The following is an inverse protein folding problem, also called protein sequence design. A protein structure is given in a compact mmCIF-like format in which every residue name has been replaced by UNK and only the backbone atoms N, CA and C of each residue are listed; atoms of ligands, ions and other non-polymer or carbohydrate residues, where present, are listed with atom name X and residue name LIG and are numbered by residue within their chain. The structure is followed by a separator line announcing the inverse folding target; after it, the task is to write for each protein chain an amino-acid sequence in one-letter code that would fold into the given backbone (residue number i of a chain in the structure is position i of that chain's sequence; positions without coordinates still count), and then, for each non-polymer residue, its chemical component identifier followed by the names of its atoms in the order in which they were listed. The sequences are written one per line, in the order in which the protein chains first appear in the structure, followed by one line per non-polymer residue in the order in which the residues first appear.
data_IF_258067933728
#
_entry.id   IF_258067933728
#
_cell.length_a   1.000
_cell.length_b   1.000
_cell.length_c   1.000
_cell.angle_alpha   90.00
_cell.angle_beta   90.00
_cell.angle_gamma   90.00
#
_symmetry.space_group_name_H-M   'P 1'
#
loop_
_entity.id
_entity.type
_entity.pdbx_description
1 polymer ?
#
# COMPACT_ATOMS: atom_id res chain seq x y z
N UNK A 1 -35.86 17.11 -40.16
CA UNK A 1 -34.54 17.28 -40.08
C UNK A 1 -34.11 16.80 -39.54
N UNK A 2 -32.71 15.77 -39.68
CA UNK A 2 -31.95 15.02 -39.02
C UNK A 2 -30.40 16.29 -38.58
N UNK A 3 -30.10 16.27 -37.79
CA UNK A 3 -28.90 16.75 -37.38
C UNK A 3 -27.79 16.24 -37.55
N UNK A 4 -26.89 16.64 -38.82
CA UNK A 4 -25.43 16.04 -39.00
C UNK A 4 -24.82 15.76 -37.99
N UNK A 5 -24.00 14.34 -37.97
CA UNK A 5 -23.23 13.78 -36.81
C UNK A 5 -22.17 14.60 -36.93
N UNK A 6 -21.19 15.47 -35.90
CA UNK A 6 -20.12 16.19 -36.00
C UNK A 6 -19.30 15.44 -35.38
N UNK A 7 -18.33 15.02 -36.47
CA UNK A 7 -16.94 13.67 -35.59
C UNK A 7 -16.09 15.46 -35.63
N UNK A 8 -15.46 15.23 -34.20
CA UNK A 8 -14.36 15.95 -33.73
C UNK A 8 -13.10 15.68 -34.39
N UNK A 9 -11.91 16.38 -34.61
CA UNK A 9 -10.85 15.86 -35.74
C UNK A 9 -10.49 15.00 -34.81
N UNK A 10 -10.63 14.26 -36.42
CA UNK A 10 -9.84 12.75 -36.67
C UNK A 10 -8.83 12.67 -36.98
N UNK A 11 -7.66 11.94 -36.36
CA UNK A 11 -5.97 12.41 -36.20
C UNK A 11 -6.04 10.90 -36.81
N UNK A 12 -5.88 10.68 -38.22
CA UNK A 12 -5.96 9.66 -39.14
C UNK A 12 -3.88 9.32 -39.42
N UNK A 13 -3.57 8.50 -38.66
CA UNK A 13 -2.22 8.35 -39.30
C UNK A 13 -2.51 7.02 -40.16
N UNK A 14 -1.68 7.18 -41.45
CA UNK A 14 -1.29 6.21 -42.13
C UNK A 14 -0.49 5.02 -41.15
N UNK A 15 -0.15 3.80 -41.17
CA UNK A 15 0.58 3.20 -40.57
C UNK A 15 0.84 1.80 -42.25
N UNK A 16 2.01 1.60 -41.99
CA UNK A 16 2.54 0.24 -43.51
C UNK A 16 1.76 -0.68 -42.38
N UNK A 17 1.88 -0.87 -41.56
CA UNK A 17 1.90 -2.34 -40.64
C UNK A 17 0.96 -2.11 -39.25
N UNK A 18 0.24 -2.52 -38.39
CA UNK A 18 0.47 -2.49 -37.12
C UNK A 18 1.69 -2.47 -36.04
N UNK A 19 2.20 -3.50 -36.79
CA UNK A 19 4.00 -3.66 -36.03
C UNK A 19 4.63 -2.51 -36.37
N UNK A 20 4.39 -1.59 -35.81
CA UNK A 20 5.69 -0.45 -36.12
C UNK A 20 6.70 -1.20 -35.27
N UNK A 21 7.99 -0.91 -35.67
CA UNK A 21 9.09 -1.37 -34.88
C UNK A 21 8.81 -0.15 -33.95
N UNK A 22 9.20 -1.29 -32.63
CA UNK A 22 9.32 -0.16 -31.12
C UNK A 22 10.31 0.75 -31.76
N UNK A 23 10.04 1.84 -31.53
CA UNK A 23 10.92 3.04 -32.18
C UNK A 23 12.61 2.83 -31.18
N UNK A 24 13.55 2.49 -31.79
CA UNK A 24 14.83 2.59 -31.40
C UNK A 24 14.96 3.98 -30.53
N UNK A 25 15.33 3.85 -29.07
CA UNK A 25 15.59 4.90 -27.68
C UNK A 25 16.67 6.11 -28.35
N UNK A 26 16.37 6.72 -28.52
CA UNK A 26 17.65 7.74 -28.63
C UNK A 26 18.69 7.68 -27.31
N UNK A 27 19.55 8.17 -27.95
CA UNK A 27 20.61 7.77 -26.84
C UNK A 27 20.57 8.81 -25.53
N UNK A 28 19.60 9.83 -25.52
CA UNK A 28 19.02 10.78 -24.60
C UNK A 28 18.13 10.10 -23.89
N UNK A 29 17.24 8.95 -24.16
CA UNK A 29 16.26 8.77 -24.00
C UNK A 29 16.20 7.86 -22.67
N UNK A 30 15.47 8.35 -21.89
CA UNK A 30 15.44 7.86 -20.12
C UNK A 30 14.85 6.29 -20.21
N UNK A 31 16.07 5.59 -19.90
CA UNK A 31 15.14 4.03 -19.79
C UNK A 31 14.59 3.78 -18.34
N UNK A 32 13.12 3.92 -18.54
CA UNK A 32 12.21 3.56 -17.63
C UNK A 32 11.21 2.29 -17.31
N UNK A 33 11.69 2.20 -16.03
CA UNK A 33 11.17 0.83 -15.27
C UNK A 33 9.30 1.17 -14.71
N UNK A 34 8.17 0.44 -15.53
CA UNK A 34 7.00 0.70 -14.61
C UNK A 34 6.95 -1.02 -13.63
N UNK A 35 6.36 -0.66 -12.82
CA UNK A 35 6.33 -1.49 -11.26
C UNK A 35 4.64 -1.71 -11.40
N UNK A 36 3.91 -2.73 -11.32
CA UNK A 36 2.73 -2.53 -11.15
C UNK A 36 2.80 -3.79 -10.58
N UNK A 37 1.50 -3.56 -9.27
CA UNK A 37 0.85 -4.23 -8.32
C UNK A 37 0.21 -3.84 -7.39
N UNK A 38 -0.59 -4.57 -6.34
CA UNK A 38 -1.59 -3.93 -5.25
C UNK A 38 -0.31 -3.67 -4.22
N UNK A 39 0.23 -1.83 -4.13
CA UNK A 39 1.00 -2.23 -3.12
C UNK A 39 0.30 -1.08 -1.98
N UNK A 40 -1.16 -0.83 -2.08
CA UNK A 40 -1.57 -0.18 -0.95
C UNK A 40 -2.49 -1.36 -0.27
N UNK A 41 -2.44 -2.72 -0.94
CA UNK A 41 -3.39 -3.79 0.49
C UNK A 41 -5.08 -3.44 0.22
N UNK A 42 -5.51 -3.31 -0.97
CA UNK A 42 -7.28 -3.41 -1.42
C UNK A 42 -7.09 -4.34 -1.48
N UNK A 43 -6.39 -5.88 -2.13
CA UNK A 43 -7.12 -6.53 -1.84
C UNK A 43 -7.36 -7.35 -0.43
N UNK A 44 -6.49 -6.93 0.46
CA UNK A 44 -6.59 -6.92 1.73
C UNK A 44 -7.83 -6.81 2.49
N UNK A 45 -7.90 -5.61 1.99
CA UNK A 45 -8.90 -5.17 2.63
C UNK A 45 -10.82 -4.73 1.95
N UNK A 46 -10.45 -6.02 0.95
CA UNK A 46 -11.60 -6.18 -0.14
C UNK A 46 -12.20 -4.67 -0.61
N UNK A 47 -11.33 -4.01 -1.05
CA UNK A 47 -11.44 -2.91 -1.51
C UNK A 47 -10.82 -3.32 -3.25
N UNK A 48 -12.42 -4.02 -3.89
CA UNK A 48 -12.33 -3.63 -5.16
C UNK A 48 -12.54 -2.40 -5.72
N UNK A 49 -11.75 -1.47 -6.25
CA UNK A 49 -12.19 -0.05 -6.62
C UNK A 49 -12.14 -0.44 -8.41
N UNK A 50 -13.50 -0.53 -8.67
CA UNK A 50 -13.89 -0.23 -10.06
C UNK A 50 -13.78 0.96 -10.07
N UNK A 51 -13.47 2.00 -9.31
CA UNK A 51 -13.68 3.63 -9.36
C UNK A 51 -12.68 4.16 -10.39
N UNK A 52 -11.63 3.61 -11.13
CA UNK A 52 -10.81 4.10 -11.98
C UNK A 52 -10.72 3.27 -13.09
N UNK A 53 -11.15 3.53 -14.33
CA UNK A 53 -10.80 2.33 -15.50
C UNK A 53 -9.32 2.63 -15.49
N UNK A 54 -8.50 1.46 -15.85
CA UNK A 54 -6.88 1.59 -15.64
C UNK A 54 -6.19 2.40 -16.40
N UNK A 55 -7.00 3.19 -17.35
CA UNK A 55 -6.79 4.19 -18.35
C UNK A 55 -6.39 5.44 -17.24
N UNK A 56 -6.74 5.66 -15.92
CA UNK A 56 -6.90 6.82 -15.23
C UNK A 56 -6.26 7.03 -14.63
N UNK A 57 -5.82 5.76 -14.18
CA UNK A 57 -4.32 5.59 -13.23
C UNK A 57 -3.04 6.23 -13.29
N UNK A 58 -2.98 7.36 -12.61
CA UNK A 58 -1.84 8.04 -12.97
C UNK A 58 -0.76 7.03 -12.01
N UNK A 59 0.66 7.48 -13.03
CA UNK A 59 2.10 6.52 -12.65
C UNK A 59 2.36 7.18 -11.38
N UNK A 60 3.10 6.67 -10.24
CA UNK A 60 3.98 7.37 -9.31
C UNK A 60 4.97 7.39 -9.60
N UNK A 61 6.39 8.26 -9.75
CA UNK A 61 7.37 8.53 -10.02
C UNK A 61 8.01 8.40 -8.62
N UNK A 62 8.53 7.27 -8.26
CA UNK A 62 9.33 6.77 -7.38
C UNK A 62 11.05 6.85 -7.40
N UNK A 63 11.68 7.56 -6.46
CA UNK A 63 13.41 7.37 -6.41
C UNK A 63 13.73 6.94 -4.91
N UNK A 64 14.02 6.90 -4.68
CA UNK A 64 15.24 6.38 -3.09
C UNK A 64 14.54 7.10 -1.97
N UNK A 65 14.61 8.70 -2.59
CA UNK A 65 14.88 9.62 -1.53
C UNK A 65 13.28 9.89 -0.91
N UNK A 66 12.44 9.34 -2.07
CA UNK A 66 10.55 9.89 -2.33
C UNK A 66 10.00 8.69 -1.57
N UNK A 67 10.40 7.26 -1.07
CA UNK A 67 9.98 6.14 -1.19
C UNK A 67 9.14 6.53 0.09
N UNK A 68 9.28 7.15 1.67
CA UNK A 68 8.14 7.15 2.40
C UNK A 68 6.78 8.36 1.58
N UNK A 69 7.63 9.37 1.22
CA UNK A 69 6.22 10.14 0.36
C UNK A 69 5.13 8.95 -0.50
N UNK A 70 5.69 8.16 -0.86
CA UNK A 70 4.91 7.53 -2.59
C UNK A 70 4.39 6.64 -1.22
N UNK A 71 4.62 5.85 -0.33
CA UNK A 71 3.91 4.88 0.76
C UNK A 71 2.78 5.70 1.58
N UNK A 72 3.20 7.28 1.91
CA UNK A 72 2.34 7.70 2.22
C UNK A 72 0.65 8.15 1.73
N UNK A 73 1.30 8.40 0.08
CA UNK A 73 0.66 8.84 -0.84
C UNK A 73 -0.75 7.68 -1.47
N UNK A 74 -0.14 6.34 -1.40
CA UNK A 74 -0.42 5.38 -1.98
C UNK A 74 -1.82 4.75 -0.73
N UNK A 75 -1.40 5.08 0.54
CA UNK A 75 -2.32 4.92 1.71
C UNK A 75 -2.55 3.07 2.02
N UNK A 76 -1.31 2.72 2.38
CA UNK A 76 -0.88 1.60 2.79
C UNK A 76 -1.84 0.99 3.72
N UNK A 77 -2.74 0.01 3.76
CA UNK A 77 -3.04 -0.49 4.64
C UNK A 77 -3.67 -1.92 5.17
N UNK A 78 -3.27 -2.43 6.26
CA UNK A 78 -3.72 -3.66 6.60
C UNK A 78 -4.66 -4.35 7.52
N UNK A 79 -5.76 -4.90 7.04
CA UNK A 79 -6.67 -5.31 8.10
C UNK A 79 -6.32 -7.16 8.31
N UNK A 80 -6.22 -7.55 9.48
CA UNK A 80 -5.95 -8.76 9.95
C UNK A 80 -6.96 -8.95 11.07
N UNK A 81 -7.34 -10.45 10.85
CA UNK A 81 -8.17 -10.99 12.18
C UNK A 81 -6.99 -11.57 12.85
N UNK A 82 -7.23 -11.10 14.46
CA UNK A 82 -7.13 -11.83 15.82
C UNK A 82 -7.59 -12.26 16.59
N UNK A 83 -6.89 -13.74 16.35
CA UNK A 83 -7.66 -15.23 17.32
C UNK A 83 -8.37 -15.62 15.98
N UNK A 84 -8.54 -16.63 16.86
CA UNK A 84 -9.87 -18.13 16.25
C UNK A 84 -11.23 -17.39 15.79
N UNK A 85 -11.57 -16.36 16.53
CA UNK A 85 -13.04 -15.58 16.42
C UNK A 85 -12.52 -14.24 15.47
N UNK A 86 -13.28 -14.65 14.17
CA UNK A 86 -13.65 -13.58 13.04
C UNK A 86 -14.03 -12.32 13.53
N UNK A 87 -14.36 -12.02 14.41
CA UNK A 87 -14.99 -10.86 14.73
C UNK A 87 -14.08 -9.47 15.37
N UNK A 88 -12.73 -9.64 15.61
CA UNK A 88 -11.75 -8.97 15.91
C UNK A 88 -10.92 -8.45 14.75
N UNK A 89 -10.71 -7.46 14.22
CA UNK A 89 -9.80 -7.11 13.32
C UNK A 89 -8.88 -5.97 14.06
N UNK A 90 -7.55 -5.86 13.65
CA UNK A 90 -6.92 -4.62 13.31
C UNK A 90 -6.49 -4.25 12.27
N UNK A 91 -6.72 -2.69 12.01
CA UNK A 91 -5.92 -1.99 11.24
C UNK A 91 -4.85 -1.83 11.19
N UNK A 92 -3.66 -1.55 10.30
CA UNK A 92 -1.96 -1.46 10.24
C UNK A 92 -1.94 -0.26 9.23
N UNK A 93 -2.01 1.03 9.66
CA UNK A 93 -1.43 1.71 8.59
C UNK A 93 -0.14 1.62 8.39
N UNK A 94 0.75 2.08 7.15
CA UNK A 94 1.63 2.22 7.13
C UNK A 94 2.26 2.87 6.13
N UNK A 95 2.73 4.30 6.87
CA UNK A 95 3.21 5.64 5.86
C UNK A 95 4.93 5.76 5.58
N UNK A 96 5.66 4.61 5.49
CA UNK A 96 7.17 4.65 6.18
C UNK A 96 7.48 3.07 5.91
N UNK A 97 8.62 3.02 5.35
CA UNK A 97 9.29 1.84 5.20
C UNK A 97 9.37 1.25 6.74
N UNK A 98 10.07 1.86 7.85
CA UNK A 98 10.21 1.37 8.82
C UNK A 98 8.82 1.14 9.83
N UNK A 99 7.87 1.29 9.34
CA UNK A 99 6.52 0.95 10.33
C UNK A 99 6.23 -0.98 9.94
N UNK A 100 6.84 -1.17 8.82
CA UNK A 100 6.96 -2.87 8.53
C UNK A 100 7.40 -3.16 9.70
N UNK A 101 8.83 -2.77 10.86
CA UNK A 101 9.71 -3.52 11.20
C UNK A 101 8.60 -3.98 12.65
N UNK A 102 8.88 -5.22 13.03
CA UNK A 102 8.45 -6.34 13.76
C UNK A 102 8.16 -5.10 15.60
N UNK A 103 9.34 -4.33 15.64
CA UNK A 103 9.34 -3.71 17.24
C UNK A 103 8.40 -2.48 17.29
N UNK A 104 8.40 -1.83 15.78
CA UNK A 104 7.28 -1.33 15.57
C UNK A 104 5.92 -1.48 16.00
N UNK A 105 5.83 -1.94 14.96
CA UNK A 105 4.29 -2.75 15.09
C UNK A 105 4.10 -3.14 16.18
N UNK A 106 5.04 -3.84 17.19
CA UNK A 106 4.87 -4.28 18.64
C UNK A 106 4.30 -3.09 19.18
N UNK A 107 5.46 -1.61 18.96
CA UNK A 107 5.00 -0.59 19.99
C UNK A 107 3.85 0.37 19.82
N UNK A 108 3.51 -0.02 18.47
CA UNK A 108 1.92 1.17 17.82
C UNK A 108 0.76 0.23 18.11
N UNK A 109 1.01 -0.93 18.28
CA UNK A 109 -0.62 -1.90 18.14
C UNK A 109 -0.86 -1.83 19.76
N UNK A 110 -2.33 -1.56 20.06
CA UNK A 110 -3.11 -1.57 21.15
C UNK A 110 -3.04 -2.77 21.61
N UNK A 111 -3.22 -3.59 20.63
CA UNK A 111 -3.31 -5.18 21.03
C UNK A 111 -2.68 -5.60 22.03
N UNK A 112 -0.78 -5.11 21.52
CA UNK A 112 0.15 -5.78 22.54
C UNK A 112 0.65 -4.92 23.59
N UNK A 113 -0.23 -3.80 23.75
CA UNK A 113 -0.39 -2.92 25.23
C UNK A 113 -0.44 -3.83 26.74
N UNK A 114 -1.11 -4.35 26.99
CA UNK A 114 -1.46 -5.30 28.16
C UNK A 114 -0.25 -6.15 28.13
N UNK A 115 0.24 -6.74 26.96
CA UNK A 115 1.46 -8.03 27.13
C UNK A 115 2.69 -6.76 27.29
N UNK A 116 2.89 -5.68 26.72
CA UNK A 116 3.90 -4.55 27.29
C UNK A 116 3.62 -4.25 28.53
N UNK A 117 2.55 -4.00 28.97
CA UNK A 117 2.54 -3.77 30.87
C UNK A 117 2.61 -4.48 31.57
N UNK A 118 2.54 -5.48 31.50
CA UNK A 118 3.09 -6.71 32.00
C UNK A 118 4.28 -6.88 32.44
N UNK A 119 4.62 -7.26 31.05
CA UNK A 119 6.35 -7.53 31.06
C UNK A 119 7.33 -6.45 31.84
N UNK A 120 6.47 -5.10 31.52
CA UNK A 120 6.94 -4.08 32.33
C UNK A 120 6.82 -4.20 33.68
N UNK A 121 5.99 -4.65 34.37
CA UNK A 121 5.69 -4.97 35.49
C UNK A 121 6.62 -6.27 36.50
N UNK A 122 6.70 -7.67 35.59
CA UNK A 122 7.97 -8.41 35.73
C UNK A 122 8.87 -8.11 35.73
N UNK A 123 9.36 -6.97 34.86
CA UNK A 123 11.11 -6.87 35.07
C UNK A 123 11.28 -5.92 36.33
N UNK A 124 10.13 -5.37 36.74
CA UNK A 124 10.26 -4.46 38.08
C UNK A 124 10.47 -5.36 39.27
N UNK A 125 11.57 -5.24 39.93
CA UNK A 125 11.58 -6.14 41.20
C UNK A 125 10.83 -6.11 42.20
N UNK A 126 10.10 -4.77 42.46
CA UNK A 126 9.14 -4.84 43.65
C UNK A 126 7.65 -4.88 42.95
N UNK A 127 7.08 -5.41 41.69
CA UNK A 127 6.15 -5.87 41.35
C UNK A 127 5.99 -6.91 40.41
N UNK A 128 7.49 -7.89 40.90
CA UNK A 128 7.58 -9.19 39.96
C UNK A 128 6.85 -10.33 40.66
N UNK A 129 6.90 -9.96 42.63
CA UNK A 129 5.82 -10.96 43.08
C UNK A 129 4.62 -11.19 43.27
N UNK A 130 3.59 -10.33 42.66
CA UNK A 130 2.31 -9.50 42.92
C UNK A 130 1.78 -9.89 41.16
N UNK A 131 2.85 -9.86 40.39
CA UNK A 131 2.40 -10.49 38.82
C UNK A 131 3.02 -11.12 38.09
N UNK A 132 3.52 -11.88 39.19
CA UNK A 132 3.77 -13.70 38.88
C UNK A 132 3.05 -14.78 39.43
N UNK A 133 2.56 -14.50 40.19
CA UNK A 133 0.95 -14.59 41.21
C UNK A 133 -0.07 -14.78 40.49
N UNK A 134 -0.19 -13.31 39.82
CA UNK A 134 -1.51 -13.71 39.11
C UNK A 134 -1.61 -14.37 37.73
N UNK A 135 -0.81 -14.85 37.09
CA UNK A 135 -0.52 -15.67 35.90
C UNK A 135 0.02 -17.13 36.46
N UNK A 136 0.08 -17.66 37.63
CA UNK A 136 -0.10 -18.96 37.50
C UNK A 136 -1.66 -19.25 38.28
#
# INVERSE_FOLDING_TARGET
MSKPISFGKLDFKLVSSMDGPLGVPEPETPFRIAILGDFSGRENRGVSDSILEPGDRRPLFVDRDDLNEVLAKLGVEIHLPIGDNAGASISIPFSELDGFHPDKIYEELEVFRSLRETRRKLDDPGTFAATAAEMG
#
